data_IF_241120293330
#
_entry.id   IF_241120293330
#
_cell.length_a   1.000
_cell.length_b   1.000
_cell.length_c   1.000
_cell.angle_alpha   90.00
_cell.angle_beta   90.00
_cell.angle_gamma   90.00
#
_symmetry.space_group_name_H-M   'P 1'
#
loop_
_entity.id
_entity.type
_entity.pdbx_description
1 polymer ?
#
# COMPACT_ATOMS: atom_id res chain seq x y z
N UNK A 1 -7.59 5.85 9.96
CA UNK A 1 -8.29 6.61 8.77
C UNK A 1 -9.28 6.88 8.72
N UNK A 2 -10.23 7.93 8.11
CA UNK A 2 -11.26 8.26 7.92
C UNK A 2 -11.61 9.95 7.62
N UNK A 3 -12.73 10.28 7.81
CA UNK A 3 -12.74 11.76 7.31
C UNK A 3 -12.18 12.64 8.28
N UNK A 4 -11.62 13.68 7.26
CA UNK A 4 -10.34 14.65 7.77
C UNK A 4 -9.31 14.21 7.83
N UNK A 5 -8.70 13.22 7.88
CA UNK A 5 -7.39 12.28 8.11
C UNK A 5 -6.73 12.21 6.55
N UNK A 6 -5.45 12.78 6.59
CA UNK A 6 -4.26 12.09 5.84
C UNK A 6 -3.97 10.99 5.25
N UNK A 7 -3.76 10.01 4.85
CA UNK A 7 -3.43 8.71 5.10
C UNK A 7 -2.46 8.78 3.69
N UNK A 8 -1.19 8.05 3.72
CA UNK A 8 -0.22 8.01 3.14
C UNK A 8 0.32 6.56 2.67
N UNK A 9 -0.46 5.58 1.14
CA UNK A 9 0.01 4.27 0.76
C UNK A 9 1.23 4.50 0.30
N UNK A 10 2.14 3.75 0.87
CA UNK A 10 3.56 3.77 0.46
C UNK A 10 3.68 2.02 -0.51
N UNK A 11 3.49 2.23 -1.80
CA UNK A 11 3.89 1.24 -2.80
C UNK A 11 2.54 1.03 -3.81
N UNK A 12 2.27 0.49 -4.39
CA UNK A 12 0.97 0.22 -5.57
C UNK A 12 1.39 -1.30 -6.36
N UNK A 13 0.91 -2.08 -5.16
CA UNK A 13 0.88 -3.62 -5.76
C UNK A 13 -0.35 -4.50 -4.97
N UNK A 14 -0.50 -5.61 -5.14
CA UNK A 14 -1.27 -6.26 -4.32
C UNK A 14 -1.79 -5.83 -2.59
N UNK A 15 -1.17 -5.46 -1.71
CA UNK A 15 -1.31 -5.11 -0.70
C UNK A 15 -1.69 -3.20 -0.87
N UNK A 16 -1.23 -2.75 -1.73
CA UNK A 16 -1.05 -0.99 -1.46
C UNK A 16 -2.31 -0.61 -2.46
N UNK A 17 -2.75 -1.55 -3.51
CA UNK A 17 -4.37 -0.92 -4.53
C UNK A 17 -5.75 -1.33 -3.35
N UNK A 18 -5.29 -2.62 -2.58
CA UNK A 18 -6.42 -2.52 -1.74
C UNK A 18 -6.41 -1.33 -0.54
N UNK A 19 -5.00 -0.89 0.25
CA UNK A 19 -5.08 0.23 1.36
C UNK A 19 -5.61 1.69 0.82
N UNK A 20 -5.25 2.01 -0.33
CA UNK A 20 -6.05 2.74 -1.23
C UNK A 20 -7.36 3.08 -1.26
N UNK A 21 -7.85 1.59 -1.71
CA UNK A 21 -9.29 1.44 -1.89
C UNK A 21 -10.18 1.53 -0.53
N UNK A 22 -9.62 1.42 0.31
CA UNK A 22 -10.50 0.75 1.91
C UNK A 22 -10.07 2.57 2.85
N UNK A 23 -8.69 2.86 2.51
CA UNK A 23 -8.76 3.84 2.94
C UNK A 23 -9.59 5.22 1.97
N UNK A 24 -9.89 5.34 0.77
CA UNK A 24 -10.58 6.14 0.44
C UNK A 24 -11.99 5.98 0.83
N UNK A 25 -12.51 4.29 1.06
CA UNK A 25 -13.96 4.56 1.56
C UNK A 25 -14.35 4.91 3.04
N UNK A 26 -13.34 4.65 3.67
CA UNK A 26 -13.38 5.32 5.03
C UNK A 26 -13.11 6.72 4.87
N UNK A 27 -13.29 7.62 3.57
CA UNK A 27 -13.21 8.74 3.81
C UNK A 27 -12.14 9.77 3.65
N UNK A 28 -11.01 8.82 3.99
CA UNK A 28 -9.77 10.06 3.77
C UNK A 28 -9.08 10.27 2.86
N UNK A 29 -8.24 11.38 2.79
CA UNK A 29 -7.70 11.67 1.90
C UNK A 29 -6.43 11.34 1.68
N UNK A 30 -6.22 10.28 0.46
CA UNK A 30 -5.63 9.01 -0.07
C UNK A 30 -4.28 10.04 -0.66
N UNK A 31 -2.97 9.90 -0.57
CA UNK A 31 -1.94 10.19 -1.41
C UNK A 31 -0.97 8.55 -0.95
N UNK A 32 -0.88 8.47 -2.91
CA UNK A 32 -0.38 6.83 -3.46
C UNK A 32 1.01 7.95 -3.50
N UNK A 33 2.68 7.11 -2.58
CA UNK A 33 3.58 7.29 -2.59
C UNK A 33 3.98 6.04 -4.06
N UNK A 34 4.88 6.14 -4.93
CA UNK A 34 4.79 5.38 -5.50
C UNK A 34 6.27 5.80 -6.72
N UNK A 35 7.40 5.00 -7.10
CA UNK A 35 8.78 5.51 -7.33
C UNK A 35 8.68 5.28 -9.31
N UNK A 36 7.47 5.38 -9.49
CA UNK A 36 6.79 5.36 -10.79
C UNK A 36 5.62 6.37 -11.54
N UNK A 37 5.80 7.55 -12.35
CA UNK A 37 5.05 8.22 -12.34
C UNK A 37 3.81 7.55 -13.29
N UNK A 38 4.46 6.44 -13.54
CA UNK A 38 3.68 5.76 -14.69
C UNK A 38 2.11 5.10 -14.07
N UNK A 39 2.14 4.85 -12.97
CA UNK A 39 1.46 4.46 -11.77
C UNK A 39 0.24 5.29 -11.57
N UNK A 40 0.40 6.78 -12.04
CA UNK A 40 -0.38 7.85 -11.56
C UNK A 40 -1.82 7.12 -11.77
N UNK A 41 -2.30 6.97 -13.24
CA UNK A 41 -3.60 7.16 -13.53
C UNK A 41 -4.30 6.26 -12.71
N UNK A 42 -3.64 4.69 -12.33
CA UNK A 42 -3.95 3.46 -11.81
C UNK A 42 -4.70 4.39 -10.20
N UNK A 43 -3.50 4.55 -9.75
CA UNK A 43 -3.68 4.95 -8.50
C UNK A 43 -4.83 6.24 -8.19
N UNK A 44 -5.35 7.13 -8.88
CA UNK A 44 -6.69 7.81 -9.45
C UNK A 44 -7.55 7.09 -9.40
N UNK A 45 -7.51 6.61 -10.04
CA UNK A 45 -8.55 4.99 -10.88
C UNK A 45 -9.31 4.35 -9.10
N UNK A 46 -8.15 4.26 -8.79
CA UNK A 46 -8.20 3.34 -7.27
C UNK A 46 -8.90 4.14 -6.02
N UNK A 47 -9.03 5.49 -6.65
CA UNK A 47 -9.29 6.52 -5.24
C UNK A 47 -8.36 7.40 -4.71
N UNK A 48 -7.25 6.83 -5.22
CA UNK A 48 -6.34 8.02 -4.65
C UNK A 48 -6.42 9.64 -4.78
N UNK A 49 -6.41 10.27 -3.95
CA UNK A 49 -6.99 11.71 -3.99
C UNK A 49 -5.66 12.56 -4.88
N UNK A 50 -4.54 12.01 -4.60
CA UNK A 50 -2.98 12.79 -5.01
C UNK A 50 -1.90 11.22 -5.08
N UNK A 51 -0.96 11.59 -5.78
CA UNK A 51 -0.39 10.17 -6.27
C UNK A 51 1.12 11.38 -6.28
N UNK A 52 2.02 11.05 -5.45
CA UNK A 52 3.85 11.90 -5.09
C UNK A 52 4.60 10.31 -5.78
N UNK A 53 5.65 11.11 -6.74
CA UNK A 53 6.74 10.09 -6.82
C UNK A 53 8.04 10.23 -6.02
N UNK A 54 8.10 8.93 -5.18
CA UNK A 54 8.84 9.21 -4.41
C UNK A 54 10.25 9.49 -4.31
N UNK A 55 10.72 9.34 -5.96
CA UNK A 55 12.03 9.46 -6.17
C UNK A 55 11.97 11.46 -6.46
N UNK A 56 11.25 12.21 -6.24
CA UNK A 56 11.04 13.54 -6.55
C UNK A 56 11.41 14.28 -5.22
N UNK A 57 12.20 14.88 -4.34
CA UNK A 57 12.46 15.49 -3.41
C UNK A 57 11.43 16.24 -3.06
N UNK A 58 11.34 17.61 -4.28
CA UNK A 58 10.48 18.52 -4.29
C UNK A 58 8.90 18.00 -3.87
N UNK A 59 8.49 16.89 -4.62
CA UNK A 59 7.24 16.55 -4.32
C UNK A 59 6.96 16.13 -3.02
N UNK A 60 8.35 15.20 -2.40
CA UNK A 60 7.97 14.51 -0.98
C UNK A 60 8.24 16.01 -0.18
N UNK A 61 8.98 16.46 -0.25
CA UNK A 61 8.95 17.97 0.68
C UNK A 61 8.02 18.56 0.91
N UNK A 62 6.80 18.93 -0.37
CA UNK A 62 5.78 19.54 -0.15
C UNK A 62 4.70 18.92 0.92
N UNK A 63 4.83 17.36 1.17
CA UNK A 63 3.99 16.88 1.74
C UNK A 63 4.70 16.78 3.62
N UNK A 64 5.92 17.43 3.80
CA UNK A 64 6.40 17.40 5.55
C UNK A 64 5.10 17.78 6.16
N UNK A 65 5.34 16.81 7.43
CA UNK A 65 4.46 17.27 8.52
C UNK A 65 2.66 16.84 8.02
N UNK A 66 2.57 16.60 7.28
CA UNK A 66 0.78 16.29 6.90
C UNK A 66 0.55 15.30 6.92
N UNK A 67 1.00 14.39 7.30
CA UNK A 67 0.01 12.96 7.49
C UNK A 67 -0.21 12.62 8.62
N UNK A 68 -1.50 12.05 9.16
CA UNK A 68 -1.78 11.36 10.41
C UNK A 68 -1.67 9.77 10.14
N UNK A 69 -1.04 9.08 9.34
CA UNK A 69 -1.13 7.91 8.99
C UNK A 69 -0.28 7.55 7.51
N UNK A 70 0.54 6.67 8.02
CA UNK A 70 1.41 5.72 6.68
C UNK A 70 1.15 4.76 6.70
N UNK A 71 0.45 3.79 5.57
CA UNK A 71 0.47 2.50 5.40
C UNK A 71 2.00 2.17 4.74
N UNK A 72 2.64 1.46 4.78
CA UNK A 72 3.98 0.96 3.95
C UNK A 72 4.21 -0.31 3.43
N UNK A 73 3.90 -0.90 2.75
CA UNK A 73 3.36 -1.93 1.75
C UNK A 73 4.73 -2.52 0.76
N UNK A 74 5.88 -1.82 0.76
CA UNK A 74 7.17 -2.25 0.18
C UNK A 74 7.59 -3.03 0.74
N UNK A 75 7.87 -4.50 0.24
CA UNK A 75 8.89 -5.52 0.91
C UNK A 75 10.50 -5.29 0.00
N UNK A 76 10.77 -4.28 0.35
CA UNK A 76 12.33 -3.76 -0.26
C UNK A 76 13.16 -3.30 0.47
N UNK A 77 13.93 -3.21 1.09
CA UNK A 77 14.72 -2.07 2.26
C UNK A 77 14.30 -0.85 1.14
N UNK A 78 14.37 0.16 2.52
CA UNK A 78 14.49 1.65 1.91
C UNK A 78 13.92 2.31 2.66
N UNK A 79 14.60 3.91 2.67
CA UNK A 79 14.69 4.50 3.65
C UNK A 79 13.44 5.26 4.11
N UNK A 80 13.21 4.94 5.37
CA UNK A 80 12.17 5.00 6.43
C UNK A 80 11.99 6.48 6.77
N UNK A 81 13.18 7.07 7.26
CA UNK A 81 13.15 8.15 7.47
C UNK A 81 12.47 9.30 6.47
N UNK A 82 12.78 9.12 4.84
CA UNK A 82 11.77 9.72 4.24
C UNK A 82 10.44 10.26 4.39
N UNK A 83 9.51 8.94 5.09
CA UNK A 83 8.51 9.02 4.92
C UNK A 83 7.79 9.22 6.31
N UNK A 84 8.72 9.00 7.71
CA UNK A 84 8.42 9.59 8.56
C UNK A 84 8.49 10.73 8.72
N UNK A 85 9.52 11.89 8.04
CA UNK A 85 9.47 12.77 7.83
C UNK A 85 7.83 13.94 7.29
N UNK A 86 7.33 12.78 6.79
CA UNK A 86 6.08 13.20 6.32
C UNK A 86 5.14 13.06 7.31
N UNK A 87 5.28 12.43 8.26
CA UNK A 87 4.01 12.13 9.51
C UNK A 87 4.02 13.86 10.25
N UNK A 88 2.61 13.90 10.93
CA UNK A 88 2.16 14.91 11.51
C UNK A 88 2.80 14.84 13.18
N UNK A 89 2.61 14.94 14.04
CA UNK A 89 2.50 15.36 15.86
C UNK A 89 1.90 14.04 15.92
N UNK A 90 2.25 12.94 16.87
CA UNK A 90 1.86 11.92 17.01
C UNK A 90 0.98 11.01 15.87
N UNK A 91 1.58 11.33 14.83
CA UNK A 91 1.70 10.43 12.93
C UNK A 91 1.99 9.20 13.78
N UNK A 92 1.84 7.72 12.68
CA UNK A 92 1.97 6.59 12.98
C UNK A 92 2.12 6.23 11.27
N UNK A 93 3.75 5.65 11.41
CA UNK A 93 3.80 5.11 9.89
C UNK A 93 3.49 3.20 10.44
N UNK A 94 2.72 2.29 9.76
CA UNK A 94 2.81 0.46 9.99
C UNK A 94 3.31 0.39 8.89
N UNK A 95 4.06 -0.92 9.00
CA UNK A 95 4.59 -1.41 8.08
C UNK A 95 4.14 -3.00 8.08
N UNK A 96 3.81 -3.03 6.81
CA UNK A 96 3.25 -4.64 6.49
C UNK A 96 4.10 -5.36 5.19
N UNK A 97 4.70 -4.52 4.70
CA UNK A 97 5.56 -5.39 3.44
C UNK A 97 6.85 -5.91 4.15
N UNK A 98 7.07 -6.77 4.00
CA UNK A 98 8.57 -8.34 4.88
C UNK A 98 9.40 -7.97 3.79
N UNK A 99 10.34 -7.22 4.01
CA UNK A 99 11.78 -7.33 2.87
C UNK A 99 12.51 -8.41 3.43
N UNK A 100 13.14 -8.57 2.53
CA UNK A 100 13.91 -9.85 2.37
C UNK A 100 15.47 -9.57 3.47
N UNK A 101 15.94 -8.54 3.34
CA UNK A 101 16.94 -7.87 4.18
C UNK A 101 16.26 -6.77 4.70
N UNK A 102 16.83 -6.47 6.05
CA UNK A 102 16.47 -5.23 6.86
C UNK A 102 16.68 -4.18 6.63
N UNK A 103 15.86 -3.28 7.00
CA UNK A 103 15.13 -1.75 6.55
C UNK A 103 16.97 -0.82 7.21
N UNK A 104 17.30 0.15 7.09
CA UNK A 104 18.30 0.98 7.48
C UNK A 104 17.67 1.42 8.75
N UNK A 105 18.79 1.38 9.81
CA UNK A 105 18.17 1.72 10.68
C UNK A 105 17.31 3.04 11.27
N UNK A 106 15.95 3.12 11.33
CA UNK A 106 15.28 5.25 11.24
C UNK A 106 16.25 5.95 12.19
N UNK A 107 16.73 7.02 12.02
CA UNK A 107 16.90 7.89 13.01
C UNK A 107 15.77 8.28 14.04
N UNK A 108 16.23 7.67 15.45
CA UNK A 108 15.51 8.37 16.74
C UNK A 108 14.92 9.71 17.03
N UNK A 109 15.91 10.72 16.77
CA UNK A 109 15.79 11.73 17.20
C UNK A 109 14.03 12.27 15.58
N UNK A 110 13.99 11.85 14.92
CA UNK A 110 13.22 12.27 14.23
C UNK A 110 11.11 11.48 15.13
N UNK A 111 11.77 10.35 15.75
CA UNK A 111 10.38 9.62 16.38
C UNK A 111 10.29 10.82 17.57
N UNK A 112 11.42 11.42 17.96
CA UNK A 112 11.07 11.73 19.25
C UNK A 112 10.55 13.09 19.49
N UNK A 113 11.20 14.08 18.67
CA UNK A 113 10.95 15.57 18.15
C UNK A 113 9.16 15.55 17.67
N UNK A 114 8.93 14.77 17.36
CA UNK A 114 7.26 14.89 17.05
C UNK A 114 6.02 13.97 17.62
N UNK A 115 6.78 13.15 18.61
CA UNK A 115 6.20 12.05 19.10
C UNK A 115 5.48 10.91 18.11
N UNK A 116 6.53 10.70 17.11
CA UNK A 116 5.81 9.91 15.70
C UNK A 116 5.94 8.06 16.14
N UNK A 117 5.26 7.65 15.83
CA UNK A 117 5.15 5.92 16.12
C UNK A 117 5.40 5.13 14.86
N UNK A 118 7.01 3.94 14.83
CA UNK A 118 6.70 3.17 13.47
C UNK A 118 6.28 1.30 14.22
N UNK A 119 5.01 1.23 13.79
CA UNK A 119 4.69 0.07 13.95
C UNK A 119 4.38 -0.92 12.83
N UNK A 120 4.35 -2.45 13.20
CA UNK A 120 4.11 -3.34 12.46
C UNK A 120 2.58 -3.66 12.46
N UNK A 121 2.19 -4.69 11.44
CA UNK A 121 1.51 -5.34 11.42
C UNK A 121 1.46 -6.59 10.75
N UNK A 122 0.71 -8.00 10.74
CA UNK A 122 0.84 -8.88 9.76
C UNK A 122 -1.12 -9.41 9.44
N UNK A 123 -1.07 -10.29 9.88
CA UNK A 123 -2.59 -10.70 9.06
C UNK A 123 -3.74 -10.18 10.76
N UNK A 124 -4.89 -10.10 10.08
CA UNK A 124 -6.08 -9.97 11.06
C UNK A 124 -6.21 -11.59 11.63
N UNK A 125 -7.07 -11.79 13.10
CA UNK A 125 -8.02 -12.59 13.09
C UNK A 125 -8.92 -12.79 12.12
N UNK A 126 -9.67 -13.94 12.55
CA UNK A 126 -10.67 -14.42 11.68
C UNK A 126 -12.11 -13.30 12.09
N UNK A 127 -12.01 -12.91 13.38
CA UNK A 127 -13.27 -11.67 13.24
C UNK A 127 -12.87 -10.43 12.40
N UNK A 128 -11.55 -10.53 12.75
CA UNK A 128 -10.69 -8.67 11.63
C UNK A 128 -11.40 -9.12 10.23
N UNK A 129 -11.05 -10.11 10.17
CA UNK A 129 -11.15 -10.84 9.13
C UNK A 129 -12.55 -10.83 8.26
N UNK A 130 -13.55 -11.08 8.98
CA UNK A 130 -14.81 -10.97 8.61
C UNK A 130 -15.50 -9.49 8.57
N UNK A 131 -15.00 -8.27 9.88
CA UNK A 131 -15.26 -7.19 9.92
C UNK A 131 -14.93 -6.72 8.13
N UNK A 132 -13.72 -6.35 8.04
CA UNK A 132 -12.84 -6.51 6.82
C UNK A 132 -13.85 -6.58 5.74
N UNK A 133 -14.41 -8.35 5.50
CA UNK A 133 -15.37 -8.56 4.00
C UNK A 133 -16.70 -7.36 4.20
N UNK A 134 -16.93 -7.61 5.22
CA UNK A 134 -17.96 -6.96 5.59
C UNK A 134 -17.96 -5.73 4.82
N UNK A 135 -17.30 -4.86 5.43
CA UNK A 135 -17.35 -3.50 5.24
C UNK A 135 -16.57 -3.82 3.43
N UNK A 136 -15.35 -3.99 3.09
CA UNK A 136 -15.77 -3.97 1.61
C UNK A 136 -16.94 -4.22 0.69
N UNK A 137 -17.74 -5.21 0.98
CA UNK A 137 -19.12 -5.69 1.04
C UNK A 137 -19.95 -4.46 0.63
N UNK A 138 -20.23 -3.87 2.20
CA UNK A 138 -21.18 -2.35 1.98
C UNK A 138 -20.39 -1.46 0.72
N UNK A 139 -19.21 -1.02 0.52
CA UNK A 139 -18.60 -0.20 -0.19
C UNK A 139 -17.82 -0.60 -1.65
N UNK A 140 -18.43 -1.93 -2.21
CA UNK A 140 -18.08 -2.52 -3.27
C UNK A 140 -17.11 -2.53 -3.51
N UNK A 141 -16.22 -3.01 -2.58
CA UNK A 141 -14.54 -3.06 -3.08
C UNK A 141 -14.27 -4.54 -3.17
N UNK A 142 -13.37 -4.86 -4.29
CA UNK A 142 -12.95 -5.90 -4.50
C UNK A 142 -11.62 -5.80 -4.95
N UNK A 143 -10.71 -6.60 -4.91
CA UNK A 143 -9.31 -7.42 -5.60
C UNK A 143 -9.57 -6.60 -7.28
N UNK A 144 -8.44 -6.01 -8.01
CA UNK A 144 -8.26 -6.29 -9.32
C UNK A 144 -7.55 -6.91 -10.01
N UNK A 145 -7.89 -7.96 -10.34
CA UNK A 145 -7.18 -9.32 -10.53
C UNK A 145 -7.21 -9.41 -12.14
N UNK A 146 -6.32 -10.64 -12.11
CA UNK A 146 -5.69 -11.06 -13.40
C UNK A 146 -5.80 -12.65 -13.62
N UNK A 147 -7.01 -13.45 -14.15
CA UNK A 147 -7.40 -14.65 -14.59
C UNK A 147 -6.66 -15.00 -15.47
N UNK A 148 -6.22 -16.18 -14.91
CA UNK A 148 -5.06 -17.37 -15.86
C UNK A 148 -5.70 -18.72 -15.24
N UNK A 149 -4.99 -19.38 -16.58
CA UNK A 149 -5.11 -20.77 -16.46
C UNK A 149 -3.96 -21.53 -15.70
N UNK A 150 -3.88 -22.67 -15.33
CA UNK A 150 -2.89 -23.76 -14.12
C UNK A 150 -1.92 -23.31 -15.11
N UNK A 151 -1.76 -23.97 -16.40
CA UNK A 151 -0.47 -23.82 -16.97
C UNK A 151 0.48 -22.96 -17.30
N UNK A 152 -0.44 -21.72 -16.98
CA UNK A 152 0.44 -20.09 -17.29
C UNK A 152 0.86 -20.27 -15.97
N UNK A 153 1.05 -20.70 -14.94
CA UNK A 153 1.14 -19.99 -13.55
C UNK A 153 2.60 -19.52 -13.58
N UNK A 154 3.80 -20.33 -13.87
CA UNK A 154 5.34 -20.33 -14.40
C UNK A 154 5.46 -18.89 -15.08
N UNK A 155 4.82 -18.57 -16.35
CA UNK A 155 5.08 -16.96 -16.62
C UNK A 155 4.26 -15.75 -16.05
N UNK A 156 3.20 -16.39 -15.49
CA UNK A 156 2.43 -15.39 -14.02
C UNK A 156 3.63 -14.86 -13.41
N UNK A 157 4.30 -16.10 -12.14
CA UNK A 157 5.00 -15.45 -11.63
C UNK A 157 6.41 -14.97 -12.29
N UNK A 158 7.16 -15.25 -13.29
CA UNK A 158 8.03 -14.15 -13.85
C UNK A 158 7.63 -12.83 -14.22
N UNK A 159 5.83 -12.48 -14.70
CA UNK A 159 5.47 -11.32 -14.85
C UNK A 159 5.04 -10.57 -13.52
N UNK A 160 5.31 -11.46 -12.02
CA UNK A 160 5.16 -10.57 -10.82
C UNK A 160 6.36 -10.42 -10.29
N UNK A 161 7.36 -10.74 -10.66
CA UNK A 161 8.82 -10.56 -10.76
C UNK A 161 9.46 -9.42 -11.14
N UNK A 162 8.67 -9.20 -12.37
CA UNK A 162 8.61 -7.84 -12.99
C UNK A 162 7.82 -6.77 -12.43
N UNK A 163 6.97 -6.54 -11.77
CA UNK A 163 5.79 -5.85 -11.18
C UNK A 163 4.94 -5.74 -12.39
N UNK A 164 4.81 -6.60 -13.53
CA UNK A 164 4.04 -6.08 -14.44
C UNK A 164 2.35 -7.21 -14.08
N UNK A 165 1.53 -6.88 -13.02
CA UNK A 165 0.13 -6.91 -13.35
C UNK A 165 -0.47 -6.17 -12.19
N UNK A 166 -1.52 -6.39 -12.26
CA UNK A 166 -3.03 -5.30 -11.57
C UNK A 166 -4.03 -6.14 -10.88
N UNK A 167 -3.86 -6.55 -9.78
CA UNK A 167 -2.79 -6.46 -8.99
C UNK A 167 -2.53 -7.97 -8.27
N UNK A 168 -3.31 -9.03 -8.79
CA UNK A 168 -3.33 -10.22 -8.21
C UNK A 168 -3.45 -11.22 -9.44
N UNK A 169 -2.68 -12.04 -9.66
CA UNK A 169 -2.89 -13.50 -10.60
C UNK A 169 -4.36 -14.45 -9.63
N UNK A 170 -5.22 -14.70 -10.06
CA UNK A 170 -6.23 -15.79 -9.61
C UNK A 170 -6.28 -16.74 -10.84
N UNK A 171 -6.15 -18.09 -10.49
CA UNK A 171 -6.05 -19.09 -11.40
C UNK A 171 -7.36 -19.87 -11.12
N UNK A 172 -8.30 -19.73 -12.35
CA UNK A 172 -9.30 -20.35 -12.93
C UNK A 172 -9.05 -22.65 -12.71
N UNK A 173 -9.61 -22.84 -11.88
CA UNK A 173 -9.24 -24.13 -11.21
C UNK A 173 -9.83 -25.16 -12.59
N UNK A 174 -10.95 -24.70 -13.34
CA UNK A 174 -11.78 -25.02 -14.29
C UNK A 174 -10.54 -25.41 -15.53
N UNK A 175 -9.66 -24.69 -15.33
CA UNK A 175 -8.40 -25.41 -16.46
C UNK A 175 -7.69 -26.70 -16.06
N UNK A 176 -7.71 -26.83 -15.19
CA UNK A 176 -6.96 -28.15 -14.99
C UNK A 176 -8.10 -29.51 -15.48
N UNK A 177 -9.53 -29.12 -15.55
CA UNK A 177 -10.40 -30.18 -15.92
C UNK A 177 -10.37 -30.33 -17.51
N UNK A 178 -9.73 -29.51 -18.43
CA UNK A 178 -9.80 -29.49 -19.81
C UNK A 178 -8.27 -29.74 -20.34
N UNK A 179 -7.04 -30.36 -19.77
CA UNK A 179 -6.07 -30.78 -19.74
C UNK A 179 -6.02 -32.23 -20.44
#
# INVERSE_FOLDING_TARGET
>A
AGPGKKVGIVGLGGLGHMGVKIAAAMGAHVVLFTTSASKREDALRLGASEVVVSRNADEMAAHANSFDFILNTVAAPHDLDAFMALLKLDGTMTLVGAPAEPHPSPNIFGFIMKRRRLAGSLIGGIRETQEMLDFCARHGIVSDIETIDMDTINTAYERMLKSDVKYRFVIDMKSLAAA
#
